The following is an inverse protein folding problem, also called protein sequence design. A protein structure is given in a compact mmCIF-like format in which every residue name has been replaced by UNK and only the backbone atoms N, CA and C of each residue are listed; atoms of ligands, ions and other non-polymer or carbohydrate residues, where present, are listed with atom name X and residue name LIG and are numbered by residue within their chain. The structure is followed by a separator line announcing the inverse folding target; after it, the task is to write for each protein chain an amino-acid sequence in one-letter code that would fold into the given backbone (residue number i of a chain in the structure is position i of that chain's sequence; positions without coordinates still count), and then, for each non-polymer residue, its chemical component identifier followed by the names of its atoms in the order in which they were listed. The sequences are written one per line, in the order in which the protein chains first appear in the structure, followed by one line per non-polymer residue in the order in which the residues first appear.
data_IF_622851391663
#
_entry.id   IF_622851391663
#
_cell.length_a   1.000
_cell.length_b   1.000
_cell.length_c   1.000
_cell.angle_alpha   90.00
_cell.angle_beta   90.00
_cell.angle_gamma   90.00
#
_symmetry.space_group_name_H-M   'P 1'
#
loop_
_entity.id
_entity.type
_entity.pdbx_description
1 polymer ?
#
# COMPACT_ATOMS: atom_id res chain seq x y z
N UNK A 1 27.76 41.00 7.70
CA UNK A 1 27.25 40.47 9.57
C UNK A 1 25.84 39.31 9.16
N UNK A 2 26.09 38.42 9.46
CA UNK A 2 25.15 36.86 8.88
C UNK A 2 24.07 37.18 10.50
N UNK A 3 23.02 37.18 10.22
CA UNK A 3 22.37 36.76 11.84
C UNK A 3 22.45 35.31 11.97
N UNK A 4 22.32 35.29 13.20
CA UNK A 4 22.47 34.10 13.51
C UNK A 4 20.83 33.01 13.27
N UNK A 5 21.44 32.16 12.33
CA UNK A 5 19.71 31.43 11.45
C UNK A 5 19.18 30.45 13.16
N UNK A 6 18.09 30.70 13.00
CA UNK A 6 17.53 30.07 14.02
C UNK A 6 17.66 28.71 13.91
N UNK A 7 18.27 28.01 15.67
CA UNK A 7 18.78 26.29 15.25
C UNK A 7 17.32 25.79 15.13
N UNK A 8 17.15 25.49 13.96
CA UNK A 8 16.08 24.42 13.19
C UNK A 8 15.99 22.86 13.98
N UNK A 9 16.92 22.37 14.62
CA UNK A 9 16.83 21.19 15.18
C UNK A 9 15.80 21.16 16.59
N UNK A 10 16.94 22.44 17.10
CA UNK A 10 16.28 22.38 18.35
C UNK A 10 14.45 23.13 18.50
N UNK A 11 14.27 24.12 17.46
CA UNK A 11 12.74 24.70 17.21
C UNK A 11 12.04 23.43 16.69
N UNK A 12 12.50 22.34 15.57
CA UNK A 12 11.73 21.29 15.05
C UNK A 12 11.34 20.10 16.35
N UNK A 13 12.29 19.80 17.36
CA UNK A 13 12.01 19.32 18.60
C UNK A 13 10.88 19.71 19.63
N UNK A 14 11.16 20.92 19.79
CA UNK A 14 10.22 21.95 20.83
C UNK A 14 8.75 21.97 19.76
N UNK A 15 8.76 22.26 18.64
CA UNK A 15 7.68 22.09 17.82
C UNK A 15 6.82 20.77 18.07
N UNK A 16 7.49 19.72 17.98
CA UNK A 16 6.98 18.38 18.06
C UNK A 16 6.26 18.17 19.44
N UNK A 17 7.08 18.67 20.33
CA UNK A 17 6.67 18.68 21.77
C UNK A 17 4.97 19.55 22.20
N UNK A 18 4.90 20.73 21.67
CA UNK A 18 3.58 21.54 21.48
C UNK A 18 3.10 21.39 20.43
N UNK A 19 2.73 20.18 19.40
CA UNK A 19 1.90 20.35 18.26
C UNK A 19 1.06 18.90 19.30
N UNK A 20 -0.31 19.67 19.10
CA UNK A 20 -1.64 18.18 19.71
C UNK A 20 -1.25 16.96 18.62
N UNK A 21 -1.48 15.60 19.91
CA UNK A 21 -1.07 14.42 19.25
C UNK A 21 0.30 13.84 19.80
N UNK A 22 1.00 12.82 19.21
CA UNK A 22 2.26 12.47 19.59
C UNK A 22 2.92 12.85 18.36
N UNK A 23 3.91 13.78 18.27
CA UNK A 23 4.92 14.17 17.20
C UNK A 23 6.39 13.76 17.73
N UNK A 24 7.00 13.75 16.81
CA UNK A 24 8.54 13.02 16.10
C UNK A 24 9.26 13.88 15.26
N UNK A 25 10.63 14.15 15.50
CA UNK A 25 11.68 15.32 14.74
C UNK A 25 12.50 14.69 13.85
N UNK A 26 12.69 14.72 13.13
CA UNK A 26 13.58 14.25 12.40
C UNK A 26 14.26 15.37 11.85
N UNK A 27 15.72 15.76 11.93
CA UNK A 27 16.11 17.14 11.66
C UNK A 27 17.52 16.28 10.64
N UNK A 28 17.72 17.32 9.09
CA UNK A 28 18.73 16.49 8.50
C UNK A 28 19.39 18.19 7.91
N UNK A 29 20.56 17.80 8.16
CA UNK A 29 21.75 19.10 7.18
C UNK A 29 22.29 18.31 5.77
N UNK A 30 22.10 19.31 5.19
CA UNK A 30 22.35 19.33 3.25
C UNK A 30 23.92 19.12 3.39
N UNK A 31 24.34 18.44 2.87
CA UNK A 31 25.84 17.87 2.53
C UNK A 31 26.46 18.41 1.42
N UNK A 32 25.09 18.60 0.10
CA UNK A 32 25.06 18.62 -1.30
C UNK A 32 24.02 19.50 -1.88
N UNK A 33 23.79 20.27 -2.88
CA UNK A 33 22.70 20.64 -3.16
C UNK A 33 21.60 19.58 -3.01
N UNK A 34 21.99 18.08 -3.77
CA UNK A 34 21.05 17.55 -3.65
C UNK A 34 20.15 16.99 -3.24
N UNK A 35 20.55 16.59 -2.11
CA UNK A 35 20.26 16.17 -0.52
C UNK A 35 18.58 17.29 -0.43
N UNK A 36 18.40 18.12 -0.51
CA UNK A 36 17.46 19.52 -0.34
C UNK A 36 16.27 18.50 -1.02
N UNK A 37 16.29 17.72 -1.76
CA UNK A 37 15.39 17.28 -3.10
C UNK A 37 14.13 16.05 -2.27
N UNK A 38 15.38 15.49 -1.72
CA UNK A 38 15.20 13.77 -1.57
C UNK A 38 13.64 13.91 -0.32
N UNK A 39 13.32 14.71 0.65
CA UNK A 39 12.26 15.12 0.96
C UNK A 39 11.27 16.26 0.59
N UNK A 40 11.64 17.13 -0.53
CA UNK A 40 10.78 18.25 -0.74
C UNK A 40 9.92 17.56 -1.84
N UNK A 41 10.49 16.69 -2.44
CA UNK A 41 9.82 15.94 -3.76
C UNK A 41 8.41 15.40 -3.51
N UNK A 42 8.25 14.91 -2.11
CA UNK A 42 7.01 14.86 -1.31
C UNK A 42 6.39 15.57 -0.73
N UNK A 43 6.56 17.13 -1.00
CA UNK A 43 6.25 18.29 -0.94
C UNK A 43 4.70 18.68 -0.78
N UNK A 44 3.64 18.50 -0.23
CA UNK A 44 2.25 18.65 -0.78
C UNK A 44 1.95 20.29 -0.85
N UNK A 45 2.36 21.09 -1.53
CA UNK A 45 2.59 22.30 -1.23
C UNK A 45 3.41 22.97 -2.59
N UNK A 46 2.67 23.59 -3.64
CA UNK A 46 2.75 24.60 -4.54
C UNK A 46 3.01 25.44 -4.68
N UNK A 47 3.23 26.26 -3.18
CA UNK A 47 2.92 27.81 -3.28
C UNK A 47 3.89 28.01 -3.02
N UNK A 48 4.06 28.32 -1.08
CA UNK A 48 5.04 29.03 -0.23
C UNK A 48 6.20 28.52 -0.02
N UNK A 49 6.45 26.75 0.28
CA UNK A 49 7.07 26.22 0.59
C UNK A 49 7.90 25.19 0.00
N UNK A 50 7.36 25.39 -1.80
CA UNK A 50 8.28 24.74 -2.88
C UNK A 50 8.71 26.22 -3.61
N UNK A 51 8.24 27.02 -3.35
CA UNK A 51 9.13 28.08 -4.02
C UNK A 51 10.26 28.88 -3.38
N UNK A 52 10.04 28.50 -2.12
CA UNK A 52 11.69 28.95 -1.24
C UNK A 52 12.48 27.65 -0.98
N UNK A 53 12.24 26.47 -1.70
CA UNK A 53 13.07 25.41 -2.12
C UNK A 53 13.48 25.56 -3.57
N UNK A 54 12.65 26.35 -4.23
CA UNK A 54 12.99 26.27 -5.80
C UNK A 54 14.33 27.45 -5.93
N UNK A 55 13.77 28.69 -5.25
CA UNK A 55 14.29 29.61 -5.11
C UNK A 55 16.22 29.85 -4.43
N UNK A 56 15.98 28.93 -3.51
CA UNK A 56 17.14 29.06 -2.55
C UNK A 56 17.77 27.81 -2.47
N UNK A 57 19.09 27.76 -2.20
CA UNK A 57 19.71 26.30 -1.38
C UNK A 57 19.55 26.56 0.13
N UNK A 58 19.38 25.34 0.67
CA UNK A 58 18.60 24.93 2.10
C UNK A 58 19.69 24.24 2.68
N UNK A 59 20.64 24.91 3.51
CA UNK A 59 21.47 24.10 4.31
C UNK A 59 20.88 22.91 5.56
N UNK A 60 19.41 22.94 5.33
CA UNK A 60 18.84 21.67 6.52
C UNK A 60 17.46 21.88 6.24
N UNK A 61 16.77 20.80 6.99
CA UNK A 61 15.12 20.50 6.87
C UNK A 61 15.36 19.99 8.23
N UNK A 62 13.77 20.02 8.86
CA UNK A 62 13.51 18.75 9.41
C UNK A 62 11.66 18.41 8.81
N UNK A 63 11.87 17.00 9.61
CA UNK A 63 10.57 16.09 9.12
C UNK A 63 9.66 15.85 10.42
N UNK A 64 8.87 16.42 10.95
CA UNK A 64 7.76 16.16 12.22
C UNK A 64 6.54 15.04 11.55
N UNK A 65 6.58 13.63 12.27
CA UNK A 65 5.81 12.70 11.86
C UNK A 65 5.11 12.34 13.27
N UNK A 66 3.42 12.52 13.33
CA UNK A 66 2.56 11.93 13.99
C UNK A 66 2.39 10.53 14.00
N UNK A 67 1.71 9.83 15.01
CA UNK A 67 1.21 8.54 15.43
C UNK A 67 0.61 8.17 13.96
N UNK A 68 0.40 8.88 13.26
CA UNK A 68 -1.38 8.28 12.25
C UNK A 68 0.04 8.87 11.16
N UNK A 69 0.89 8.73 11.11
CA UNK A 69 2.13 8.99 9.57
C UNK A 69 1.44 10.34 9.05
N UNK A 70 0.60 11.42 9.51
CA UNK A 70 0.55 12.47 9.26
C UNK A 70 1.92 12.93 9.23
N UNK A 71 2.67 13.99 8.62
CA UNK A 71 3.69 14.57 8.10
C UNK A 71 4.11 16.17 7.58
N UNK A 72 4.57 16.98 8.25
CA UNK A 72 4.96 18.27 7.66
C UNK A 72 6.68 18.26 8.19
N UNK A 73 7.00 19.36 6.44
CA UNK A 73 8.01 19.74 6.28
C UNK A 73 8.17 20.68 6.78
N UNK A 74 9.54 21.09 7.30
CA UNK A 74 10.06 22.49 8.38
C UNK A 74 11.21 22.78 7.84
N UNK A 75 11.43 24.10 7.23
CA UNK A 75 12.88 24.55 6.73
C UNK A 75 12.45 25.89 7.00
N UNK A 76 13.49 26.76 7.54
CA UNK A 76 13.94 28.64 8.20
C UNK A 76 13.54 28.95 6.76
N UNK A 77 13.00 30.18 6.93
CA UNK A 77 12.48 30.91 5.89
C UNK A 77 13.80 31.37 5.34
N UNK A 78 13.96 31.50 4.22
CA UNK A 78 15.14 31.93 3.10
C UNK A 78 15.49 33.52 3.57
N UNK A 79 16.42 34.39 4.18
CA UNK A 79 16.26 36.27 3.73
C UNK A 79 15.36 36.47 4.77
N UNK A 80 14.58 35.62 6.25
CA UNK A 80 14.40 35.96 7.49
C UNK A 80 15.30 35.29 8.56
N UNK A 81 15.86 36.11 9.69
CA UNK A 81 16.13 35.31 10.79
C UNK A 81 15.72 34.85 11.73
N UNK A 82 14.17 34.94 11.91
CA UNK A 82 13.23 34.83 13.09
C UNK A 82 11.48 33.87 12.90
N UNK A 83 11.84 33.26 11.97
CA UNK A 83 10.79 32.54 10.94
C UNK A 83 11.08 31.48 10.36
N UNK A 84 9.94 30.18 10.24
CA UNK A 84 10.22 28.85 9.59
C UNK A 84 8.91 29.16 8.68
N UNK A 85 9.31 28.12 7.51
CA UNK A 85 8.53 28.08 6.59
C UNK A 85 7.71 26.14 7.01
N UNK A 86 6.56 26.06 6.86
CA UNK A 86 5.89 24.77 7.07
C UNK A 86 5.06 24.36 6.60
N UNK A 87 5.18 23.15 5.41
CA UNK A 87 4.24 22.67 4.27
C UNK A 87 3.80 21.47 4.81
N UNK A 88 2.69 20.57 4.63
CA UNK A 88 2.49 19.29 4.71
C UNK A 88 3.37 18.00 3.26
N UNK A 89 3.40 17.54 4.01
CA UNK A 89 4.29 15.85 3.00
C UNK A 89 3.25 15.43 2.65
N UNK A 90 3.13 14.86 1.52
CA UNK A 90 1.75 14.02 0.68
C UNK A 90 2.33 12.48 1.61
N UNK A 91 0.95 11.68 1.81
CA UNK A 91 1.53 10.37 2.10
C UNK A 91 1.58 9.19 0.62
N UNK A 92 2.65 8.60 1.04
CA UNK A 92 3.51 8.02 0.15
C UNK A 92 2.59 6.62 -0.32
N UNK A 93 1.96 6.06 -0.08
CA UNK A 93 1.09 4.75 -0.39
C UNK A 93 -0.31 5.05 -1.01
N UNK A 94 -0.30 6.48 -1.62
CA UNK A 94 -1.57 6.66 -2.10
C UNK A 94 -1.38 6.93 -3.31
N UNK A 95 -2.43 6.13 -4.33
CA UNK A 95 -1.87 6.12 -6.02
C UNK A 95 -1.73 7.81 -6.48
N UNK A 96 -0.82 8.66 -7.51
CA UNK A 96 -0.65 9.75 -7.54
C UNK A 96 -1.97 10.00 -8.23
N UNK A 97 -2.87 9.10 -8.99
CA UNK A 97 -4.06 9.28 -9.63
C UNK A 97 -5.05 9.69 -8.50
N UNK A 98 -5.28 9.72 -7.50
CA UNK A 98 -5.96 10.28 -5.98
C UNK A 98 -5.53 11.32 -5.79
N UNK A 99 -4.84 12.02 -6.32
CA UNK A 99 -4.19 13.37 -5.48
C UNK A 99 -4.87 14.79 -6.82
N UNK A 100 -5.44 13.88 -7.88
CA UNK A 100 -6.28 14.88 -8.99
C UNK A 100 -7.45 15.51 -8.42
N UNK A 101 -7.89 16.89 -8.50
CA UNK A 101 -8.61 17.86 -8.36
C UNK A 101 -8.58 18.13 -6.44
N UNK A 102 -7.72 17.51 -5.73
CA UNK A 102 -8.00 17.73 -4.23
C UNK A 102 -6.75 18.99 -4.51
N UNK A 103 -7.41 20.08 -3.42
CA UNK A 103 -6.68 21.29 -3.16
C UNK A 103 -5.66 20.73 -2.34
N UNK A 104 -4.44 21.58 -2.60
CA UNK A 104 -3.35 20.90 -1.56
C UNK A 104 -3.73 22.08 -0.14
N UNK A 105 -2.98 21.85 0.84
CA UNK A 105 -3.42 22.19 1.83
C UNK A 105 -2.50 23.71 2.05
N UNK A 106 -1.69 23.85 1.45
CA UNK A 106 -0.49 25.41 1.49
C UNK A 106 0.23 25.36 2.74
N UNK A 107 1.23 25.26 2.37
CA UNK A 107 2.18 25.79 3.33
C UNK A 107 1.74 27.35 4.04
N UNK A 108 2.49 26.86 5.32
CA UNK A 108 2.42 28.61 6.29
C UNK A 108 3.59 29.21 6.42
N UNK A 109 3.94 30.28 6.79
CA UNK A 109 4.81 30.83 7.66
C UNK A 109 4.40 30.93 9.36
N UNK A 110 5.66 30.30 9.99
CA UNK A 110 5.32 30.29 11.57
C UNK A 110 6.47 31.39 12.27
N UNK A 111 6.57 31.99 13.22
CA UNK A 111 7.55 32.26 14.59
C UNK A 111 8.33 31.46 14.66
N UNK A 112 9.39 31.86 15.02
CA UNK A 112 10.27 30.94 16.11
C UNK A 112 10.22 30.71 17.66
N UNK A 113 8.77 31.00 17.92
CA UNK A 113 8.60 30.68 18.81
C UNK A 113 8.17 29.06 19.03
N UNK A 114 7.82 28.38 19.56
CA UNK A 114 7.38 26.94 19.26
C UNK A 114 5.88 26.90 19.79
N UNK A 115 5.63 27.53 20.97
CA UNK A 115 4.09 27.20 20.94
C UNK A 115 3.30 28.29 20.49
N UNK A 116 3.69 29.63 19.65
CA UNK A 116 2.97 30.17 19.17
C UNK A 116 2.71 29.21 17.59
N UNK A 117 3.95 29.33 17.10
CA UNK A 117 4.37 28.38 15.94
C UNK A 117 3.12 27.00 15.94
N UNK A 118 2.98 25.98 16.72
CA UNK A 118 1.79 24.87 16.81
C UNK A 118 0.61 25.13 17.17
N UNK A 119 -0.31 26.64 17.69
CA UNK A 119 -1.58 27.15 17.72
C UNK A 119 -1.23 27.34 16.13
N UNK A 120 -0.58 28.50 15.23
CA UNK A 120 -0.68 28.87 13.94
C UNK A 120 -0.96 27.37 13.20
N UNK A 121 -0.05 26.11 13.46
CA UNK A 121 -0.26 25.09 12.40
C UNK A 121 -1.40 24.71 12.68
N UNK A 122 -1.59 24.10 14.10
CA UNK A 122 -3.32 23.97 14.40
C UNK A 122 -4.33 24.35 14.24
N UNK A 123 -4.33 25.98 14.13
CA UNK A 123 -5.19 26.47 13.55
C UNK A 123 -5.64 26.81 11.98
N UNK A 124 -4.60 26.68 11.52
CA UNK A 124 -4.42 27.09 9.91
C UNK A 124 -4.27 26.19 9.13
N UNK A 125 -2.81 25.11 9.60
CA UNK A 125 -2.51 24.14 8.30
C UNK A 125 -2.86 22.94 8.96
N UNK A 126 -3.15 22.20 9.92
CA UNK A 126 -3.62 21.11 9.90
C UNK A 126 -5.14 20.99 8.93
N UNK A 127 -6.40 21.82 9.58
CA UNK A 127 -7.48 21.79 9.17
C UNK A 127 -7.49 21.34 7.78
N UNK A 128 -6.94 22.08 6.74
CA UNK A 128 -6.37 21.86 5.58
C UNK A 128 -5.83 20.70 4.91
N UNK A 129 -4.97 20.17 5.62
CA UNK A 129 -4.13 18.78 5.64
C UNK A 129 -5.07 17.64 5.85
N UNK A 130 -6.19 17.96 7.29
CA UNK A 130 -6.99 16.69 7.22
C UNK A 130 -8.11 16.34 6.49
N UNK A 131 -8.23 17.97 5.80
CA UNK A 131 -9.65 17.10 5.12
C UNK A 131 -8.72 17.30 3.67
N UNK A 132 -8.05 17.57 2.97
CA UNK A 132 -6.76 17.20 1.55
C UNK A 132 -6.66 15.52 2.00
N UNK A 133 -6.32 14.93 3.29
CA UNK A 133 -5.89 13.58 3.35
C UNK A 133 -7.26 12.63 3.33
N UNK A 134 -8.19 13.10 3.88
CA UNK A 134 -9.71 12.51 3.91
C UNK A 134 -10.24 12.33 2.38
N UNK A 135 -10.02 13.87 1.59
CA UNK A 135 -10.19 13.88 -0.02
C UNK A 135 -9.44 12.85 -0.79
N UNK A 136 -7.87 12.66 -0.71
CA UNK A 136 -7.33 12.27 -1.59
C UNK A 136 -7.82 9.87 -1.03
N UNK A 137 -7.58 9.83 0.64
CA UNK A 137 -8.26 8.37 0.90
C UNK A 137 -9.70 8.03 0.08
N UNK A 138 -10.46 8.84 -0.16
CA UNK A 138 -11.78 8.96 -0.69
C UNK A 138 -11.65 8.87 -2.25
N UNK A 139 -10.51 9.79 -2.54
CA UNK A 139 -10.02 9.18 -4.36
C UNK A 139 -9.26 8.17 -4.21
N UNK A 140 -8.67 7.14 -3.31
CA UNK A 140 -8.25 6.13 -4.07
C UNK A 140 -8.75 5.29 -3.94
N UNK A 141 -9.82 5.21 -2.82
CA UNK A 141 -10.65 4.34 -2.27
C UNK A 141 -12.15 3.77 -3.83
N UNK A 142 -12.23 5.06 -3.97
CA UNK A 142 -12.83 4.99 -5.71
C UNK A 142 -11.90 4.28 -6.53
N UNK A 143 -10.48 4.15 -6.91
CA UNK A 143 -9.51 4.11 -7.93
C UNK A 143 -9.15 2.70 -7.45
N UNK A 144 -9.33 2.27 -6.14
CA UNK A 144 -9.05 0.57 -6.23
C UNK A 144 -9.93 0.12 -6.45
N UNK A 145 -9.64 -1.20 -7.10
CA UNK A 145 -10.15 -2.36 -8.52
C UNK A 145 -11.20 -2.93 -6.70
N UNK A 146 -12.70 -2.97 -7.05
CA UNK A 146 -13.42 -3.51 -6.58
C UNK A 146 -12.54 -5.11 -5.60
N UNK A 147 -13.53 -5.68 -4.65
CA UNK A 147 -12.70 -6.44 -4.20
C UNK A 147 -13.12 -7.55 -4.93
N UNK A 148 -12.08 -8.68 -5.48
CA UNK A 148 -12.15 -9.87 -6.17
C UNK A 148 -13.65 -10.02 -6.01
N UNK A 149 -13.99 -10.18 -7.76
CA UNK A 149 -15.28 -10.30 -7.74
C UNK A 149 -15.52 -12.20 -7.37
N UNK A 150 -16.35 -12.86 -6.53
CA UNK A 150 -16.97 -14.37 -6.15
C UNK A 150 -15.82 -14.91 -6.67
N UNK A 151 -14.64 -15.55 -6.81
CA UNK A 151 -14.11 -16.89 -7.30
C UNK A 151 -14.58 -18.52 -7.56
N UNK A 152 -15.23 -17.91 -8.69
CA UNK A 152 -15.28 -19.85 -8.75
C UNK A 152 -14.32 -20.72 -9.42
N UNK A 153 -14.04 -21.81 -8.55
CA UNK A 153 -12.54 -22.54 -8.80
C UNK A 153 -13.11 -23.94 -9.79
N UNK A 154 -12.50 -24.41 -11.27
CA UNK A 154 -12.77 -25.21 -11.93
C UNK A 154 -12.00 -26.59 -11.72
N UNK A 155 -12.22 -27.63 -11.00
CA UNK A 155 -11.04 -28.50 -11.50
C UNK A 155 -11.79 -29.81 -12.05
N UNK A 156 -10.83 -30.38 -13.10
CA UNK A 156 -10.69 -31.65 -13.94
C UNK A 156 -9.97 -32.63 -13.28
N UNK A 157 -11.30 -33.70 -12.82
CA UNK A 157 -10.78 -34.98 -12.06
C UNK A 157 -11.02 -36.35 -13.05
N UNK A 158 -10.30 -36.38 -13.44
CA UNK A 158 -10.55 -38.10 -14.61
C UNK A 158 -10.93 -37.09 -16.01
N UNK A 159 -12.42 -37.63 -15.65
CA UNK A 159 -13.16 -36.88 -16.95
C UNK A 159 -14.20 -36.04 -16.27
N UNK A 160 -14.42 -35.93 -15.35
CA UNK A 160 -15.58 -34.88 -14.92
C UNK A 160 -14.73 -33.13 -14.30
N UNK A 161 -15.75 -32.01 -14.37
CA UNK A 161 -15.33 -30.89 -13.88
C UNK A 161 -16.06 -30.81 -12.39
N UNK A 162 -15.26 -30.76 -11.73
CA UNK A 162 -16.02 -30.50 -10.19
C UNK A 162 -15.70 -28.90 -10.03
N UNK A 163 -16.56 -27.90 -9.75
CA UNK A 163 -17.01 -26.26 -9.68
C UNK A 163 -17.13 -25.90 -8.28
N UNK A 164 -16.26 -25.26 -7.20
CA UNK A 164 -16.42 -24.77 -6.00
C UNK A 164 -18.13 -24.01 -6.41
N UNK A 165 -18.86 -24.77 -5.40
CA UNK A 165 -20.16 -24.01 -4.64
C UNK A 165 -20.44 -21.82 -4.71
N UNK A 166 -20.68 -21.52 -5.97
CA UNK A 166 -21.18 -20.14 -5.49
C UNK A 166 -21.97 -20.01 -4.52
N UNK A 167 -21.81 -18.64 -3.82
CA UNK A 167 -22.65 -18.52 -2.63
C UNK A 167 -23.80 -17.63 -3.27
N UNK A 168 -23.50 -16.80 -4.43
CA UNK A 168 -24.85 -16.35 -5.09
C UNK A 168 -25.80 -17.52 -6.06
N UNK A 169 -26.83 -17.34 -5.50
CA UNK A 169 -28.02 -18.41 -6.53
C UNK A 169 -28.36 -18.00 -7.66
N UNK A 170 -27.97 -16.74 -8.03
CA UNK A 170 -27.65 -17.12 -9.52
C UNK A 170 -26.64 -17.64 -10.28
N UNK A 171 -25.65 -17.34 -9.75
CA UNK A 171 -24.52 -18.27 -10.34
C UNK A 171 -24.53 -19.87 -10.07
N UNK A 172 -25.45 -20.15 -9.07
CA UNK A 172 -25.71 -21.76 -8.92
C UNK A 172 -26.83 -22.06 -10.17
N UNK A 173 -28.07 -21.13 -9.82
CA UNK A 173 -28.38 -21.41 -11.76
C UNK A 173 -27.81 -21.41 -12.71
N UNK A 174 -27.02 -20.78 -12.81
CA UNK A 174 -26.23 -20.47 -14.14
C UNK A 174 -25.04 -21.77 -14.63
N UNK A 175 -24.60 -22.36 -13.36
CA UNK A 175 -23.99 -23.61 -13.20
C UNK A 175 -25.15 -24.55 -13.78
N UNK A 176 -26.53 -24.45 -13.10
CA UNK A 176 -27.39 -26.23 -13.49
C UNK A 176 -27.52 -26.21 -14.48
N UNK A 177 -27.90 -24.56 -15.29
CA UNK A 177 -28.69 -24.42 -16.75
C UNK A 177 -27.56 -24.96 -17.84
N UNK A 178 -26.47 -25.25 -17.69
CA UNK A 178 -25.23 -25.67 -18.36
C UNK A 178 -24.74 -27.32 -17.91
N UNK A 179 -25.60 -27.76 -16.73
CA UNK A 179 -25.71 -29.21 -17.01
C UNK A 179 -24.78 -29.67 -15.78
N UNK A 180 -24.08 -28.87 -14.95
CA UNK A 180 -23.83 -29.49 -13.84
C UNK A 180 -24.79 -29.65 -12.92
N UNK A 181 -24.20 -30.52 -12.02
CA UNK A 181 -25.09 -30.96 -10.93
C UNK A 181 -24.70 -30.84 -9.80
N UNK A 182 -25.41 -30.27 -8.93
CA UNK A 182 -25.01 -29.73 -7.24
C UNK A 182 -24.89 -31.35 -6.59
N UNK A 183 -23.34 -31.62 -6.13
CA UNK A 183 -23.25 -32.88 -5.29
C UNK A 183 -23.67 -32.12 -3.74
N UNK A 184 -24.27 -32.84 -3.00
CA UNK A 184 -24.67 -32.27 -1.76
C UNK A 184 -23.80 -32.87 -0.30
N UNK A 185 -23.49 -34.06 -0.78
CA UNK A 185 -22.25 -34.43 0.07
C UNK A 185 -20.90 -34.28 -0.07
N UNK A 186 -20.72 -33.34 -1.12
CA UNK A 186 -19.05 -33.06 -1.34
C UNK A 186 -18.79 -31.36 -1.31
N UNK A 187 -20.36 -30.51 -0.97
CA UNK A 187 -21.05 -29.24 -1.48
C UNK A 187 -20.02 -28.52 -2.47
N UNK A 188 -20.19 -29.10 -4.26
CA UNK A 188 -19.84 -28.82 -5.32
C UNK A 188 -20.62 -29.25 -6.26
N UNK A 189 -20.53 -28.43 -7.78
CA UNK A 189 -20.78 -28.95 -9.11
C UNK A 189 -19.97 -29.82 -9.61
N UNK A 190 -20.63 -30.47 -10.20
CA UNK A 190 -20.38 -31.57 -11.04
C UNK A 190 -20.79 -31.41 -12.37
N UNK A 191 -19.99 -31.58 -13.38
CA UNK A 191 -20.18 -31.81 -14.66
C UNK A 191 -19.72 -32.58 -15.29
N UNK A 192 -20.46 -34.03 -15.78
CA UNK A 192 -20.20 -35.28 -15.77
C UNK A 192 -19.10 -34.85 -17.27
N UNK A 193 -17.88 -36.08 -17.79
CA UNK A 193 -17.25 -36.20 -18.46
C UNK A 193 -17.74 -36.99 -19.71
N UNK A 194 -19.23 -37.20 -20.37
CA UNK A 194 -18.93 -38.32 -21.11
C UNK A 194 -19.14 -37.81 -22.52
N UNK A 195 -19.26 -36.48 -23.15
CA UNK A 195 -18.43 -35.79 -24.20
C UNK A 195 -17.67 -34.91 -23.96
N UNK A 196 -16.68 -35.18 -23.99
CA UNK A 196 -15.07 -34.28 -24.03
C UNK A 196 -15.70 -32.72 -24.78
N UNK A 197 -16.07 -32.74 -26.07
CA UNK A 197 -16.35 -31.81 -26.64
C UNK A 197 -17.64 -31.01 -26.35
N UNK A 198 -19.11 -31.37 -26.07
CA UNK A 198 -19.87 -31.00 -25.37
C UNK A 198 -19.37 -30.36 -23.90
N UNK A 199 -18.90 -31.22 -23.45
CA UNK A 199 -17.94 -30.97 -22.15
C UNK A 199 -17.72 -29.03 -21.70
N UNK A 200 -16.48 -29.27 -22.64
CA UNK A 200 -15.88 -27.83 -23.01
C UNK A 200 -16.76 -27.04 -23.37
N UNK A 201 -17.95 -27.15 -24.33
CA UNK A 201 -18.71 -26.00 -24.53
C UNK A 201 -19.33 -25.85 -23.41
N UNK A 202 -20.03 -26.12 -22.67
CA UNK A 202 -20.73 -26.15 -21.81
C UNK A 202 -20.46 -25.37 -20.42
N UNK A 203 -18.87 -26.20 -20.05
CA UNK A 203 -18.10 -24.96 -19.24
C UNK A 203 -17.79 -23.65 -19.97
N UNK A 204 -17.25 -23.23 -20.97
CA UNK A 204 -17.05 -21.98 -21.69
C UNK A 204 -18.32 -21.37 -21.71
N UNK A 205 -19.92 -21.87 -21.57
CA UNK A 205 -20.86 -21.07 -21.79
C UNK A 205 -21.10 -21.10 -20.10
N UNK A 206 -21.31 -21.44 -19.31
CA UNK A 206 -21.84 -21.33 -17.60
C UNK A 206 -20.24 -19.99 -17.84
N UNK A 207 -18.74 -20.30 -17.93
CA UNK A 207 -17.46 -19.34 -17.81
C UNK A 207 -18.16 -17.95 -18.32
N UNK A 208 -18.59 -17.61 -19.28
CA UNK A 208 -18.85 -16.26 -20.18
C UNK A 208 -19.90 -16.08 -19.83
N UNK A 209 -21.04 -16.84 -18.73
CA UNK A 209 -22.32 -16.15 -18.36
C UNK A 209 -21.73 -15.86 -16.60
N UNK A 210 -20.85 -16.42 -16.29
CA UNK A 210 -20.37 -15.36 -14.30
C UNK A 210 -19.83 -14.77 -14.94
N UNK A 211 -18.90 -14.65 -15.89
CA UNK A 211 -17.99 -13.63 -15.93
C UNK A 211 -19.10 -11.93 -15.99
N UNK A 212 -20.07 -12.25 -16.75
CA UNK A 212 -20.95 -10.93 -17.12
C UNK A 212 -22.02 -11.00 -15.57
N UNK A 213 -21.81 -11.68 -14.69
CA UNK A 213 -22.37 -11.46 -13.24
C UNK A 213 -21.62 -10.52 -12.65
N UNK A 214 -20.05 -10.75 -13.04
CA UNK A 214 -18.40 -10.06 -12.35
C UNK A 214 -18.39 -11.40 -10.86
N UNK A 215 -18.09 -12.06 -11.84
CA UNK A 215 -17.83 -13.50 -10.97
C UNK A 215 -16.17 -14.03 -11.74
N UNK A 216 -15.18 -14.31 -10.73
CA UNK A 216 -13.96 -14.70 -11.79
C UNK A 216 -13.86 -16.15 -11.58
N UNK A 217 -13.03 -16.51 -12.48
CA UNK A 217 -12.90 -18.07 -12.97
C UNK A 217 -11.67 -18.21 -12.94
N UNK A 218 -11.21 -19.66 -12.20
CA UNK A 218 -9.55 -20.58 -12.01
C UNK A 218 -10.03 -21.95 -12.82
N UNK A 219 -9.37 -21.79 -13.64
CA UNK A 219 -9.32 -22.97 -13.94
C UNK A 219 -7.67 -23.99 -13.35
N UNK A 220 -7.95 -24.95 -12.68
CA UNK A 220 -7.28 -25.96 -12.04
C UNK A 220 -6.92 -27.42 -13.17
N UNK A 221 -5.89 -27.40 -13.55
CA UNK A 221 -5.77 -28.70 -14.38
C UNK A 221 -5.10 -29.83 -13.43
N UNK A 222 -5.08 -30.78 -13.18
CA UNK A 222 -4.47 -31.92 -11.84
C UNK A 222 -2.97 -31.89 -12.40
N UNK A 223 -1.95 -31.18 -11.07
CA UNK A 223 -0.93 -31.38 -11.55
C UNK A 223 -0.32 -33.15 -11.51
N UNK A 224 0.20 -33.65 -12.30
CA UNK A 224 0.77 -35.10 -12.23
C UNK A 224 1.47 -34.93 -11.48
N UNK A 225 0.90 -35.81 -10.13
CA UNK A 225 1.66 -36.51 -8.87
C UNK A 225 3.03 -36.87 -9.26
N UNK A 226 3.73 -35.89 -8.19
CA UNK A 226 5.33 -36.31 -8.78
C UNK A 226 5.76 -37.79 -8.57
N UNK A 227 6.40 -38.59 -9.29
CA UNK A 227 6.60 -39.71 -8.86
C UNK A 227 7.19 -40.29 -7.77
N UNK A 228 6.50 -41.56 -6.44
CA UNK A 228 6.89 -41.44 -5.15
C UNK A 228 8.53 -41.33 -5.86
N UNK A 229 9.64 -40.63 -5.15
CA UNK A 229 10.88 -40.47 -4.68
C UNK A 229 11.32 -41.81 -4.18
N UNK A 230 12.03 -42.30 -5.50
CA UNK A 230 12.68 -43.72 -4.99
C UNK A 230 13.61 -43.42 -4.41
N UNK A 231 13.74 -43.61 -2.66
CA UNK A 231 14.43 -43.52 -1.72
C UNK A 231 16.31 -43.78 -2.06
N UNK A 232 16.75 -42.85 -2.15
CA UNK A 232 18.29 -43.57 -1.77
C UNK A 232 18.43 -44.73 -0.67
N UNK A 233 19.37 -45.60 -1.84
CA UNK A 233 19.32 -47.07 -0.78
C UNK A 233 20.92 -45.97 0.43
N UNK A 234 20.52 -46.21 1.46
CA UNK A 234 21.95 -45.59 2.62
C UNK A 234 23.28 -46.63 2.45
N UNK A 235 24.36 -45.82 2.13
CA UNK A 235 26.04 -46.38 2.47
C UNK A 235 25.87 -47.41 3.77
N UNK A 236 26.59 -47.93 3.57
CA UNK A 236 27.07 -48.82 4.79
C UNK A 236 28.39 -48.06 5.64
N UNK A 237 28.20 -48.03 7.00
CA UNK A 237 28.98 -47.02 7.53
C UNK A 237 30.39 -47.87 8.28
N UNK A 238 31.41 -47.76 7.99
CA UNK A 238 32.24 -48.23 8.39
C UNK A 238 32.69 -48.78 9.97
N UNK A 239 33.21 -49.58 10.17
CA UNK A 239 33.07 -50.13 11.92
C UNK A 239 34.43 -49.26 12.46
N UNK A 240 34.75 -49.02 13.38
CA UNK A 240 35.67 -48.40 14.31
C UNK A 240 36.53 -49.88 14.76
N UNK A 241 37.75 -49.82 14.49
CA UNK A 241 38.73 -50.39 15.70
C UNK A 241 38.39 -50.38 16.85
N UNK A 242 37.95 -51.32 18.20
CA UNK A 242 38.68 -51.13 19.47
C UNK A 242 40.20 -51.34 20.30
N UNK A 243 40.60 -50.53 20.86
CA UNK A 243 41.41 -50.31 21.21
C UNK A 243 42.62 -51.63 21.70
N UNK A 244 43.48 -52.28 21.24
CA UNK A 244 44.01 -53.46 22.14
C UNK A 244 45.37 -52.38 23.16
N UNK A 245 45.34 -52.13 24.14
CA UNK A 245 46.60 -52.08 25.31
C UNK A 245 47.22 -53.34 25.45
N UNK A 246 48.41 -53.36 25.08
CA UNK A 246 49.66 -53.29 25.68
C UNK A 246 51.11 -52.92 25.75
#
# INVERSE_FOLDING_TARGET
MHDPTPDLASFAIALADELPGNWTSEHHAHAQYPDQFARAEHLWDMNLVAHAIAEHVLDQDAVLTRDDGTRLYVIPRPRSGEEFLVGAIAPADIPAEAFRTVREPDGITVPDDPAQAAADITTTLLPRYDKALAQVRDNAARLAPALPPELVVITLSGRDFHVTKPDRADAAEILTDNGCVYDKDHDHFVLPGEDTAAQAQAIQRAAAQLVQLGIGISVRLPQAKPALDTAPVAAPTPAAPAARTR
#
